data_IF_637524512737
#
_entry.id   IF_637524512737
#
_cell.length_a   1.000
_cell.length_b   1.000
_cell.length_c   1.000
_cell.angle_alpha   90.00
_cell.angle_beta   90.00
_cell.angle_gamma   90.00
#
_symmetry.space_group_name_H-M   'P 1'
#
loop_
_entity.id
_entity.type
_entity.pdbx_description
1 polymer ?
#
# COMPACT_ATOMS: atom_id res chain seq x y z
N UNK A 1 -23.18 53.03 -38.74
CA UNK A 1 -23.54 51.51 -38.51
C UNK A 1 -23.53 50.80 -37.42
N UNK A 2 -24.47 51.64 -36.74
CA UNK A 2 -25.65 51.03 -35.18
C UNK A 2 -25.07 50.32 -34.47
N UNK A 3 -24.65 50.63 -32.73
CA UNK A 3 -24.76 49.67 -32.01
C UNK A 3 -26.27 50.17 -31.30
N UNK A 4 -26.55 49.08 -31.44
CA UNK A 4 -28.36 48.73 -30.43
C UNK A 4 -28.36 48.11 -28.44
N UNK A 5 -28.34 49.16 -28.02
CA UNK A 5 -28.55 49.18 -26.21
C UNK A 5 -29.37 47.84 -26.22
N UNK A 6 -29.29 47.43 -25.06
CA UNK A 6 -29.83 47.05 -23.88
C UNK A 6 -31.53 46.94 -24.05
N UNK A 7 -31.74 45.78 -23.79
CA UNK A 7 -32.87 45.02 -23.20
C UNK A 7 -33.06 43.97 -22.05
N UNK A 8 -33.68 44.15 -20.98
CA UNK A 8 -33.21 43.11 -20.01
C UNK A 8 -34.21 41.85 -20.07
N UNK A 9 -33.42 40.84 -19.65
CA UNK A 9 -33.58 39.26 -19.49
C UNK A 9 -34.44 39.16 -17.96
N UNK A 10 -35.33 38.98 -17.75
CA UNK A 10 -36.24 38.70 -16.26
C UNK A 10 -35.97 37.14 -15.75
N UNK A 11 -35.59 37.52 -14.18
CA UNK A 11 -35.31 35.87 -13.49
C UNK A 11 -36.23 34.99 -13.79
N UNK A 12 -36.22 33.66 -14.48
CA UNK A 12 -37.72 32.46 -14.18
C UNK A 12 -37.90 32.45 -12.83
N UNK A 13 -39.33 32.20 -13.12
CA UNK A 13 -40.44 32.31 -11.91
C UNK A 13 -39.78 30.54 -10.82
N UNK A 14 -40.52 31.24 -9.53
CA UNK A 14 -39.71 29.96 -8.50
C UNK A 14 -40.52 29.25 -8.67
N UNK A 15 -39.87 28.08 -9.25
CA UNK A 15 -40.73 26.41 -8.81
C UNK A 15 -41.00 26.56 -7.67
N UNK A 16 -42.19 26.13 -7.12
CA UNK A 16 -43.27 25.75 -6.22
C UNK A 16 -42.87 24.76 -5.30
N UNK A 17 -42.61 25.19 -3.76
CA UNK A 17 -41.89 23.86 -2.79
C UNK A 17 -42.86 23.21 -2.89
N UNK A 18 -43.37 22.14 -3.19
CA UNK A 18 -44.52 20.98 -3.15
C UNK A 18 -43.44 20.06 -1.86
N UNK A 19 -44.07 20.87 -0.49
CA UNK A 19 -44.22 19.87 0.51
C UNK A 19 -44.45 18.03 0.14
N UNK A 20 -43.50 17.54 0.29
CA UNK A 20 -44.26 15.85 0.36
C UNK A 20 -44.74 15.83 1.69
N UNK A 21 -45.84 15.13 1.60
CA UNK A 21 -46.26 15.22 4.17
C UNK A 21 -44.76 13.73 4.42
N UNK A 22 -44.14 14.18 5.44
CA UNK A 22 -43.62 13.49 6.01
C UNK A 22 -44.21 12.61 6.59
N UNK A 23 -44.42 11.09 6.15
CA UNK A 23 -44.97 10.01 7.03
C UNK A 23 -43.88 9.77 8.26
N UNK A 24 -44.55 9.93 9.17
CA UNK A 24 -43.84 9.77 10.51
C UNK A 24 -43.51 7.91 10.38
N UNK A 25 -41.96 7.65 10.55
CA UNK A 25 -42.58 6.27 10.67
C UNK A 25 -42.28 5.59 12.26
N UNK A 26 -43.12 4.65 12.04
CA UNK A 26 -43.40 4.04 13.68
C UNK A 26 -42.12 3.82 14.31
N UNK A 27 -41.81 3.47 15.90
CA UNK A 27 -40.85 3.94 16.78
C UNK A 27 -40.83 2.31 16.54
N UNK A 28 -39.70 1.75 16.28
CA UNK A 28 -39.00 0.78 16.40
C UNK A 28 -40.01 -0.22 18.26
N UNK A 29 -40.39 -1.33 17.70
CA UNK A 29 -40.72 -1.82 19.54
C UNK A 29 -40.27 -2.09 20.65
N UNK A 30 -40.11 -1.76 21.82
CA UNK A 30 -39.39 -1.75 23.08
C UNK A 30 -38.43 -3.10 23.17
N UNK A 31 -37.13 -3.08 23.27
CA UNK A 31 -36.48 -4.64 23.65
C UNK A 31 -36.73 -5.15 24.89
N UNK A 32 -36.86 -6.30 24.76
CA UNK A 32 -37.51 -6.72 26.15
C UNK A 32 -36.00 -7.08 26.99
N UNK A 33 -36.05 -6.18 27.87
CA UNK A 33 -35.05 -5.84 28.79
C UNK A 33 -35.28 -7.92 29.70
N UNK A 34 -33.71 -8.41 29.80
CA UNK A 34 -33.59 -9.31 30.70
C UNK A 34 -33.25 -9.23 31.32
N UNK A 35 -33.70 -9.33 32.91
CA UNK A 35 -32.84 -8.90 34.52
C UNK A 35 -31.68 -9.46 34.54
N UNK A 36 -30.69 -9.03 34.78
CA UNK A 36 -28.94 -9.20 35.16
C UNK A 36 -28.17 -9.02 34.44
N UNK A 37 -28.76 -8.32 33.32
CA UNK A 37 -27.27 -8.05 32.11
C UNK A 37 -26.29 -7.33 33.17
N UNK A 38 -25.37 -7.51 32.59
CA UNK A 38 -23.82 -6.72 33.45
C UNK A 38 -23.84 -5.03 33.29
N UNK A 39 -23.71 -4.51 34.30
CA UNK A 39 -23.91 -2.83 33.89
C UNK A 39 -22.05 -2.64 32.45
N UNK A 40 -22.89 -1.83 31.83
CA UNK A 40 -21.77 -1.90 30.45
C UNK A 40 -20.82 -1.05 30.72
N UNK A 41 -19.52 -2.16 30.44
CA UNK A 41 -18.37 -1.85 30.80
C UNK A 41 -18.13 -0.37 29.96
N UNK A 42 -18.20 1.03 30.84
CA UNK A 42 -17.70 2.03 30.26
C UNK A 42 -16.26 2.22 29.64
N UNK A 43 -16.32 1.88 28.20
CA UNK A 43 -15.13 2.32 27.54
C UNK A 43 -14.74 3.22 27.92
N UNK A 44 -13.32 3.80 27.17
CA UNK A 44 -12.69 4.68 27.08
C UNK A 44 -13.37 6.09 26.72
N UNK A 45 -13.46 7.17 27.81
CA UNK A 45 -14.45 8.14 27.37
C UNK A 45 -14.81 8.94 25.99
N UNK A 46 -15.55 8.03 25.03
CA UNK A 46 -15.71 8.39 23.90
C UNK A 46 -15.22 10.00 23.63
N UNK A 47 -14.26 10.50 22.82
CA UNK A 47 -13.65 11.62 22.47
C UNK A 47 -14.59 12.20 21.33
N UNK A 48 -16.10 12.18 21.36
CA UNK A 48 -17.00 12.65 20.73
C UNK A 48 -17.41 13.63 21.87
N UNK A 49 -16.24 14.96 21.73
CA UNK A 49 -16.33 16.61 21.62
C UNK A 49 -17.97 16.27 21.63
N UNK A 50 -18.45 16.49 22.57
CA UNK A 50 -20.62 17.31 22.66
C UNK A 50 -20.88 18.18 21.88
N UNK A 51 -21.42 17.64 21.15
CA UNK A 51 -22.29 18.65 19.73
C UNK A 51 -22.17 20.37 20.42
N UNK A 52 -22.11 20.78 21.51
CA UNK A 52 -21.66 21.95 21.96
C UNK A 52 -20.29 22.61 21.62
N UNK A 53 -19.31 21.48 22.04
CA UNK A 53 -18.43 22.17 21.32
C UNK A 53 -18.11 22.31 19.77
N UNK A 54 -18.47 21.95 18.94
CA UNK A 54 -18.63 22.27 17.67
C UNK A 54 -18.99 23.85 16.86
N UNK A 55 -19.92 24.57 18.34
CA UNK A 55 -20.70 26.28 18.06
C UNK A 55 -19.96 26.66 17.98
N UNK A 56 -18.21 26.84 18.08
CA UNK A 56 -17.19 28.11 18.40
C UNK A 56 -16.42 28.18 17.19
N UNK A 57 -16.63 27.09 16.33
CA UNK A 57 -15.41 27.18 14.96
C UNK A 57 -16.63 27.21 13.91
N UNK A 58 -16.29 28.30 12.44
CA UNK A 58 -17.21 28.30 11.70
C UNK A 58 -17.02 27.13 10.86
N UNK A 59 -15.75 26.21 10.42
CA UNK A 59 -15.59 25.31 9.97
C UNK A 59 -15.05 23.64 10.66
N UNK A 60 -14.28 24.20 11.75
CA UNK A 60 -13.54 22.63 12.03
C UNK A 60 -14.69 22.21 12.95
N UNK A 61 -14.70 20.76 13.27
CA UNK A 61 -15.87 19.85 13.59
C UNK A 61 -17.30 19.73 12.76
N UNK A 62 -17.21 20.93 11.51
CA UNK A 62 -18.64 20.81 11.06
C UNK A 62 -18.48 19.39 9.93
N UNK A 63 -19.79 18.90 9.38
CA UNK A 63 -19.97 18.35 7.99
C UNK A 63 -20.33 19.13 7.25
N UNK A 64 -18.88 19.14 6.14
CA UNK A 64 -18.53 19.72 5.01
C UNK A 64 -18.55 19.12 4.08
N UNK A 65 -18.70 18.71 2.94
CA UNK A 65 -18.75 18.40 1.66
C UNK A 65 -17.39 18.55 1.34
N UNK A 66 -16.72 17.61 1.10
CA UNK A 66 -14.92 17.77 0.61
C UNK A 66 -14.79 18.31 -0.90
N UNK A 67 -13.82 18.90 -0.88
CA UNK A 67 -13.85 19.91 -2.04
C UNK A 67 -13.56 19.00 -3.26
N UNK A 68 -12.54 17.78 -3.34
CA UNK A 68 -12.94 16.85 -4.32
C UNK A 68 -14.02 16.22 -4.77
N UNK A 69 -15.02 15.69 -3.36
CA UNK A 69 -16.49 15.20 -3.59
C UNK A 69 -17.05 15.23 -4.92
N UNK A 70 -17.63 16.39 -5.81
CA UNK A 70 -17.99 16.30 -6.94
C UNK A 70 -17.29 15.75 -8.10
N UNK A 71 -15.90 15.99 -8.03
CA UNK A 71 -15.27 15.78 -9.31
C UNK A 71 -15.14 14.26 -9.14
N UNK A 72 -14.86 13.78 -7.82
CA UNK A 72 -14.65 11.84 -7.87
C UNK A 72 -16.43 11.44 -8.59
N UNK A 73 -17.29 12.21 -7.89
CA UNK A 73 -18.85 10.70 -8.06
C UNK A 73 -18.94 11.76 -9.55
N UNK A 74 -18.60 12.57 -10.32
CA UNK A 74 -18.99 12.67 -11.72
C UNK A 74 -17.82 11.99 -12.85
N UNK A 75 -16.83 11.73 -11.93
CA UNK A 75 -15.57 10.97 -13.36
C UNK A 75 -14.93 11.79 -13.61
N UNK A 76 -14.81 13.13 -12.89
CA UNK A 76 -14.30 14.07 -14.07
C UNK A 76 -12.74 14.00 -13.45
N UNK A 77 -12.51 13.91 -12.12
CA UNK A 77 -11.36 14.00 -11.68
C UNK A 77 -10.56 12.62 -12.55
N UNK A 78 -9.59 12.92 -13.01
CA UNK A 78 -8.41 12.16 -13.99
C UNK A 78 -6.99 11.34 -13.09
N UNK A 79 -7.47 10.41 -12.96
CA UNK A 79 -6.22 9.31 -12.41
C UNK A 79 -4.84 9.15 -13.42
N UNK A 80 -4.41 8.95 -12.52
CA UNK A 80 -2.83 8.17 -13.43
C UNK A 80 -3.27 7.36 -14.75
N UNK A 81 -3.99 6.48 -14.64
CA UNK A 81 -4.14 5.87 -15.67
C UNK A 81 -5.18 6.20 -17.07
N UNK A 82 -6.07 7.51 -16.65
CA UNK A 82 -6.73 8.67 -17.32
C UNK A 82 -6.08 9.67 -18.19
N UNK A 83 -4.67 9.39 -17.48
CA UNK A 83 -3.57 10.50 -19.03
C UNK A 83 -3.33 9.85 -20.18
N UNK A 84 -2.97 10.54 -21.12
CA UNK A 84 -2.34 10.37 -22.64
C UNK A 84 -1.92 11.18 -23.10
N UNK A 85 -0.60 11.40 -23.41
CA UNK A 85 0.54 12.20 -24.15
C UNK A 85 0.77 11.83 -25.34
N UNK A 86 1.02 12.90 -25.99
CA UNK A 86 1.57 12.91 -27.50
C UNK A 86 2.99 12.24 -26.86
N UNK A 87 3.15 10.59 -28.54
CA UNK A 87 4.11 9.92 -28.39
C UNK A 87 4.61 9.42 -27.31
N UNK A 88 3.40 9.29 -26.14
CA UNK A 88 3.37 8.07 -24.92
C UNK A 88 3.95 6.67 -25.46
N UNK A 89 5.09 6.26 -24.97
CA UNK A 89 4.97 4.64 -24.68
C UNK A 89 4.83 3.51 -23.87
N UNK A 90 4.54 2.73 -23.74
CA UNK A 90 3.76 1.62 -23.02
C UNK A 90 4.89 0.47 -22.74
N UNK A 91 4.88 0.68 -21.25
CA UNK A 91 5.71 0.04 -20.18
C UNK A 91 5.26 -1.84 -19.62
N UNK A 92 5.96 -2.68 -19.79
CA UNK A 92 5.86 -3.84 -18.97
C UNK A 92 7.08 -4.16 -18.27
N UNK A 93 6.44 -5.09 -17.04
CA UNK A 93 7.47 -5.70 -16.32
C UNK A 93 7.19 -7.02 -16.32
N UNK A 94 8.52 -7.56 -16.93
CA UNK A 94 8.56 -9.39 -16.66
C UNK A 94 8.75 -9.09 -15.09
N UNK A 95 7.86 -9.80 -14.33
CA UNK A 95 8.11 -10.71 -12.89
C UNK A 95 8.16 -12.04 -13.11
N UNK A 96 9.05 -11.95 -11.45
CA UNK A 96 9.14 -13.33 -11.17
C UNK A 96 8.20 -14.37 -11.09
N UNK A 97 8.08 -15.59 -11.76
CA UNK A 97 7.00 -16.70 -10.81
C UNK A 97 7.33 -17.29 -9.42
N UNK A 98 8.70 -17.00 -9.34
CA UNK A 98 9.42 -18.11 -8.27
C UNK A 98 9.65 -16.96 -7.11
N UNK A 99 8.94 -17.99 -6.01
CA UNK A 99 9.06 -17.35 -4.71
C UNK A 99 10.66 -16.94 -4.21
N UNK A 100 11.69 -18.20 -4.20
CA UNK A 100 12.87 -17.25 -3.82
C UNK A 100 13.60 -18.14 -4.91
N UNK A 101 14.59 -17.75 -5.61
CA UNK A 101 15.78 -18.11 -6.51
C UNK A 101 16.74 -16.96 -6.93
N UNK A 102 17.93 -18.01 -7.49
CA UNK A 102 18.99 -16.83 -7.96
C UNK A 102 18.79 -16.42 -9.47
N UNK A 103 18.98 -15.48 -10.16
CA UNK A 103 18.85 -15.22 -11.50
C UNK A 103 20.44 -15.69 -11.67
N UNK A 104 20.59 -16.74 -12.53
CA UNK A 104 21.36 -17.04 -13.24
C UNK A 104 21.89 -16.28 -15.11
N UNK A 105 20.72 -16.40 -15.87
CA UNK A 105 20.94 -15.29 -17.11
C UNK A 105 19.78 -14.69 -17.28
N UNK A 106 19.75 -13.76 -17.94
CA UNK A 106 18.21 -13.00 -18.72
C UNK A 106 18.87 -12.72 -20.34
N UNK A 107 17.81 -13.18 -20.85
CA UNK A 107 18.16 -12.96 -22.39
C UNK A 107 16.86 -12.06 -22.62
N UNK A 108 17.30 -11.33 -23.28
CA UNK A 108 16.21 -10.34 -23.79
C UNK A 108 16.60 -10.34 -25.69
N UNK A 109 17.34 -10.96 -25.77
CA UNK A 109 17.59 -10.70 -27.23
C UNK A 109 16.35 -10.31 -28.18
N UNK A 110 15.56 -11.53 -28.26
CA UNK A 110 14.24 -11.53 -28.92
C UNK A 110 13.18 -10.30 -28.86
N UNK A 111 13.11 -9.93 -27.58
CA UNK A 111 12.22 -8.47 -27.03
C UNK A 111 12.72 -7.71 -27.86
N UNK A 112 14.36 -7.39 -27.70
CA UNK A 112 14.70 -6.27 -28.30
C UNK A 112 14.74 -6.22 -29.71
N UNK A 113 14.84 -7.46 -30.68
CA UNK A 113 14.14 -7.52 -31.90
C UNK A 113 13.01 -7.15 -32.31
N UNK A 114 11.84 -7.52 -31.58
CA UNK A 114 10.88 -7.30 -31.89
C UNK A 114 10.51 -6.03 -32.56
N UNK A 115 10.03 -5.64 -33.55
CA UNK A 115 9.42 -4.05 -34.48
C UNK A 115 8.74 -3.75 -32.89
N UNK A 116 8.79 -2.12 -32.68
CA UNK A 116 8.47 -1.33 -32.37
C UNK A 116 8.30 -1.81 -30.49
N UNK A 117 9.68 -1.62 -30.80
CA UNK A 117 10.04 -2.12 -28.90
C UNK A 117 11.23 -1.53 -28.96
N UNK A 118 11.43 0.05 -27.89
CA UNK A 118 12.45 1.24 -28.07
C UNK A 118 13.36 0.62 -27.19
N UNK A 119 12.97 0.09 -26.57
CA UNK A 119 14.04 -0.50 -25.15
C UNK A 119 13.37 -1.98 -24.30
N UNK A 120 14.60 -2.39 -23.55
CA UNK A 120 14.53 -3.47 -22.89
C UNK A 120 15.30 -3.20 -21.77
N UNK A 121 15.11 -3.54 -20.68
CA UNK A 121 16.05 -3.06 -19.51
C UNK A 121 15.87 -4.13 -18.82
N UNK A 122 17.05 -4.37 -17.47
CA UNK A 122 17.42 -5.27 -16.85
C UNK A 122 17.84 -4.79 -15.42
N UNK A 123 18.10 -5.80 -14.22
CA UNK A 123 18.52 -5.42 -12.99
C UNK A 123 19.90 -4.58 -13.62
N UNK A 124 20.79 -5.06 -14.52
CA UNK A 124 22.28 -4.06 -15.11
C UNK A 124 22.38 -2.91 -14.75
N UNK A 125 20.83 -2.09 -15.22
CA UNK A 125 20.87 -1.02 -15.81
C UNK A 125 20.75 -0.18 -14.75
N UNK A 126 19.96 -0.86 -13.26
CA UNK A 126 19.31 -0.32 -12.12
C UNK A 126 20.15 -0.50 -11.03
N UNK A 127 22.06 -0.75 -10.45
CA UNK A 127 22.28 -1.21 -9.79
C UNK A 127 22.31 -0.75 -8.18
N UNK A 128 22.02 -0.04 -7.92
CA UNK A 128 21.67 1.38 -6.98
C UNK A 128 20.00 0.54 -6.04
N UNK A 129 20.26 0.28 -4.97
CA UNK A 129 18.98 -0.41 -4.44
C UNK A 129 18.20 0.94 -3.84
N UNK A 130 17.19 0.66 -3.53
CA UNK A 130 16.16 2.04 -3.15
C UNK A 130 15.58 1.31 -2.05
N UNK A 131 15.19 2.31 -0.49
CA UNK A 131 14.37 2.08 0.49
C UNK A 131 13.58 3.10 1.11
N UNK A 132 12.70 3.03 1.80
CA UNK A 132 11.61 4.27 2.53
C UNK A 132 12.59 4.87 3.61
N UNK A 133 13.79 4.05 4.17
CA UNK A 133 14.48 4.09 5.46
C UNK A 133 15.94 4.18 4.56
N UNK A 134 16.74 5.38 4.87
CA UNK A 134 17.51 5.53 4.30
C UNK A 134 18.45 4.76 4.74
N UNK A 135 18.18 4.13 6.12
CA UNK A 135 18.98 2.71 7.26
C UNK A 135 18.90 1.77 6.20
N UNK A 136 17.76 1.38 5.84
CA UNK A 136 17.77 0.41 4.65
C UNK A 136 17.01 0.31 2.90
N UNK A 137 17.80 0.10 2.39
CA UNK A 137 18.15 -0.16 0.85
C UNK A 137 17.87 -1.41 0.64
N UNK A 138 16.84 -2.41 0.79
CA UNK A 138 16.83 -3.79 0.50
C UNK A 138 16.12 -3.71 -1.00
N UNK A 139 15.60 -3.31 -1.53
CA UNK A 139 14.99 -3.48 -2.99
C UNK A 139 15.56 -2.90 -3.93
N UNK A 140 15.69 -3.22 -5.36
CA UNK A 140 16.11 -2.89 -6.53
C UNK A 140 15.20 -2.91 -6.96
N UNK A 141 15.27 -1.61 -8.28
CA UNK A 141 14.04 -1.46 -8.89
C UNK A 141 13.60 -2.46 -9.97
N UNK A 142 14.80 -3.48 -10.54
CA UNK A 142 14.69 -4.76 -11.06
C UNK A 142 15.84 -5.72 -10.33
N UNK A 143 15.59 -6.75 -10.47
CA UNK A 143 16.47 -7.70 -9.62
C UNK A 143 17.35 -7.85 -10.29
N UNK A 144 19.12 -8.08 -9.54
CA UNK A 144 19.87 -8.55 -10.82
C UNK A 144 20.61 -9.57 -10.19
N UNK A 145 20.54 -10.23 -8.74
CA UNK A 145 21.24 -11.54 -8.23
C UNK A 145 20.16 -12.66 -7.91
N UNK A 146 19.11 -12.50 -7.30
CA UNK A 146 17.77 -13.23 -6.91
C UNK A 146 16.47 -12.60 -6.42
N UNK A 147 15.68 -13.35 -6.76
CA UNK A 147 14.59 -12.84 -6.64
C UNK A 147 13.63 -13.46 -5.63
N UNK A 148 13.13 -12.45 -4.48
CA UNK A 148 12.91 -12.98 -2.75
C UNK A 148 11.42 -13.41 -2.68
N UNK A 149 10.23 -12.97 -3.44
CA UNK A 149 9.02 -13.33 -3.65
C UNK A 149 8.29 -13.58 -5.11
N UNK A 150 7.20 -13.88 -5.56
CA UNK A 150 6.59 -14.28 -6.53
C UNK A 150 5.92 -12.97 -6.93
N UNK A 151 6.16 -12.28 -7.96
CA UNK A 151 6.00 -10.67 -8.58
C UNK A 151 7.09 -10.00 -8.77
N UNK A 152 8.43 -10.08 -7.70
CA UNK A 152 9.28 -9.68 -8.26
C UNK A 152 10.18 -9.03 -9.42
N UNK A 153 10.02 -7.70 -9.94
CA UNK A 153 10.27 -7.20 -11.15
C UNK A 153 11.82 -7.71 -11.80
N UNK A 154 12.24 -8.26 -12.76
CA UNK A 154 13.68 -8.85 -13.19
C UNK A 154 14.01 -8.04 -14.65
N UNK A 155 12.76 -7.85 -15.72
CA UNK A 155 13.29 -6.73 -16.59
C UNK A 155 12.06 -5.79 -16.87
N UNK A 156 12.00 -5.12 -17.54
CA UNK A 156 11.20 -4.29 -18.24
C UNK A 156 11.25 -4.09 -19.38
N UNK A 157 9.98 -3.88 -20.80
CA UNK A 157 9.90 -3.60 -22.02
C UNK A 157 9.18 -2.06 -21.58
N UNK A 158 9.73 -0.90 -22.99
CA UNK A 158 9.23 0.03 -23.51
C UNK A 158 8.95 -0.11 -25.18
N UNK A 159 7.83 -0.08 -25.22
CA UNK A 159 7.22 -0.12 -26.67
C UNK A 159 5.90 0.83 -27.42
N UNK A 160 5.44 1.02 -28.19
CA UNK A 160 4.88 1.67 -29.65
C UNK A 160 3.46 1.33 -28.68
N UNK A 161 2.82 0.63 -28.19
CA UNK A 161 1.72 0.15 -27.78
C UNK A 161 1.55 -0.85 -26.58
N UNK A 162 0.34 -1.01 -26.12
CA UNK A 162 0.21 -2.14 -24.65
C UNK A 162 0.49 -3.42 -25.48
N UNK A 163 0.25 -4.21 -26.17
CA UNK A 163 -0.30 -5.23 -26.54
C UNK A 163 1.82 -5.69 -27.02
N UNK A 164 2.39 -4.44 -28.01
CA UNK A 164 3.78 -5.13 -28.19
C UNK A 164 5.07 -4.96 -27.20
N UNK A 165 4.20 -4.50 -26.26
CA UNK A 165 5.12 -4.05 -24.59
C UNK A 165 5.20 -5.58 -24.48
N UNK A 166 3.62 -6.45 -24.10
CA UNK A 166 2.99 -7.87 -23.98
C UNK A 166 4.18 -8.91 -24.42
N UNK A 167 3.68 -8.88 -25.67
CA UNK A 167 4.34 -9.68 -26.84
C UNK A 167 6.09 -9.73 -26.55
N UNK A 168 6.50 -8.48 -26.48
CA UNK A 168 7.94 -8.43 -26.12
C UNK A 168 8.53 -9.08 -24.65
N UNK A 169 7.77 -8.61 -23.60
CA UNK A 169 7.73 -9.04 -22.46
C UNK A 169 7.87 -10.46 -22.66
N UNK A 170 6.90 -11.58 -23.02
CA UNK A 170 6.89 -12.96 -22.94
C UNK A 170 8.09 -13.62 -24.43
N UNK A 171 8.72 -12.81 -24.59
CA UNK A 171 9.69 -13.43 -25.28
C UNK A 171 11.45 -13.07 -24.51
N UNK A 172 11.40 -12.70 -23.26
CA UNK A 172 12.89 -12.16 -22.71
C UNK A 172 12.46 -13.93 -21.85
N UNK A 173 13.73 -14.52 -21.98
CA UNK A 173 13.96 -16.09 -21.34
C UNK A 173 15.02 -15.38 -19.92
N UNK A 174 14.33 -15.86 -18.49
CA UNK A 174 14.93 -15.78 -17.32
C UNK A 174 15.04 -17.53 -16.97
N UNK A 175 16.61 -17.61 -16.70
CA UNK A 175 17.22 -18.66 -15.81
C UNK A 175 17.28 -18.62 -14.51
N UNK A 176 16.41 -19.36 -13.80
CA UNK A 176 16.20 -19.00 -12.43
C UNK A 176 16.98 -20.48 -11.57
N UNK A 177 17.95 -20.26 -10.13
CA UNK A 177 18.29 -21.80 -10.17
C UNK A 177 17.25 -21.50 -8.62
N UNK A 178 16.01 -22.35 -8.03
CA UNK A 178 15.58 -21.71 -6.95
C UNK A 178 16.00 -22.30 -5.27
N UNK A 179 15.50 -21.29 -4.42
CA UNK A 179 16.55 -21.57 -3.41
C UNK A 179 15.34 -21.77 -2.28
N UNK A 180 15.82 -22.41 -1.10
CA UNK A 180 14.87 -22.57 -0.39
C UNK A 180 13.93 -21.74 -0.03
N UNK A 181 13.00 -21.86 0.01
CA UNK A 181 11.52 -21.23 0.55
C UNK A 181 11.58 -21.31 1.59
N UNK A 182 11.28 -19.65 2.20
CA UNK A 182 10.89 -19.36 3.75
C UNK A 182 9.59 -19.03 3.73
N UNK A 183 8.67 -19.98 3.84
CA UNK A 183 7.22 -19.51 3.64
C UNK A 183 5.94 -19.07 4.75
N UNK A 184 7.32 -18.70 6.06
CA UNK A 184 6.92 -18.39 7.30
C UNK A 184 7.39 -18.18 8.43
N UNK A 185 6.95 -17.22 9.60
CA UNK A 185 8.14 -16.60 10.26
C UNK A 185 8.89 -18.07 11.31
N UNK A 186 8.11 -18.98 11.56
CA UNK A 186 8.49 -20.26 11.85
C UNK A 186 9.99 -20.35 11.35
N UNK A 187 9.51 -21.20 9.98
CA UNK A 187 10.71 -20.68 8.90
C UNK A 187 11.82 -19.95 8.93
N UNK A 188 11.49 -19.09 9.03
CA UNK A 188 12.30 -17.75 8.90
C UNK A 188 13.29 -17.96 10.25
N UNK A 189 12.76 -18.46 11.64
CA UNK A 189 13.65 -18.40 12.18
C UNK A 189 14.41 -19.67 12.27
N UNK A 190 14.14 -20.78 11.56
CA UNK A 190 14.56 -22.43 11.99
C UNK A 190 15.77 -21.82 10.94
N UNK A 191 15.65 -21.38 9.48
CA UNK A 191 15.81 -21.54 8.68
C UNK A 191 16.92 -20.36 8.48
N UNK A 192 18.24 -20.99 9.03
CA UNK A 192 19.11 -19.75 8.62
C UNK A 192 20.03 -19.26 6.92
N UNK A 193 20.13 -20.14 6.38
CA UNK A 193 20.67 -20.57 5.10
C UNK A 193 19.63 -20.57 4.07
N UNK A 194 19.50 -20.34 2.75
CA UNK A 194 19.99 -18.72 2.45
C UNK A 194 19.39 -17.79 3.02
N UNK A 195 20.13 -16.75 3.24
CA UNK A 195 19.35 -15.43 3.69
C UNK A 195 18.66 -14.73 2.67
N UNK A 196 17.47 -14.04 3.11
CA UNK A 196 16.95 -13.22 2.33
C UNK A 196 17.42 -12.39 1.73
N UNK A 197 17.81 -11.39 2.62
CA UNK A 197 18.85 -10.04 2.64
C UNK A 197 20.24 -10.44 3.58
N UNK A 198 21.33 -10.41 2.56
CA UNK A 198 22.84 -10.63 3.35
C UNK A 198 23.17 -9.98 4.42
N UNK A 199 22.58 -8.68 4.79
CA UNK A 199 22.98 -7.81 5.65
C UNK A 199 22.02 -8.24 7.16
N UNK A 200 21.88 -8.87 6.90
CA UNK A 200 20.50 -9.34 8.33
C UNK A 200 21.90 -9.89 9.24
N UNK A 201 22.06 -9.73 10.52
CA UNK A 201 22.96 -9.65 11.35
C UNK A 201 22.57 -11.44 11.81
N UNK A 202 21.27 -11.56 12.05
CA UNK A 202 20.51 -13.07 12.63
C UNK A 202 20.22 -13.43 11.71
N UNK A 203 20.43 -14.20 10.80
CA UNK A 203 19.57 -15.24 10.03
C UNK A 203 18.80 -14.29 9.38
N UNK A 204 17.32 -14.54 9.14
CA UNK A 204 16.32 -13.67 8.68
C UNK A 204 15.14 -12.73 9.40
N UNK A 205 15.98 -12.48 10.90
CA UNK A 205 15.68 -11.45 11.21
C UNK A 205 16.00 -10.25 11.36
N UNK A 206 14.88 -9.32 10.56
CA UNK A 206 15.17 -7.91 9.91
C UNK A 206 15.40 -6.84 11.31
N UNK A 207 14.46 -6.96 12.30
CA UNK A 207 14.76 -6.52 13.12
C UNK A 207 14.08 -6.91 14.74
N UNK A 208 15.28 -6.52 15.99
CA UNK A 208 14.89 -6.99 17.14
C UNK A 208 14.55 -5.78 17.94
N UNK A 209 13.49 -5.65 19.15
CA UNK A 209 12.76 -4.90 19.55
C UNK A 209 12.71 -5.11 20.84
N UNK A 210 13.46 -4.96 21.75
CA UNK A 210 13.21 -5.30 23.52
C UNK A 210 12.84 -3.91 24.25
N UNK A 211 11.19 -3.60 24.76
CA UNK A 211 11.10 -2.67 25.52
C UNK A 211 10.42 -3.18 27.01
N UNK A 212 10.91 -2.46 27.81
CA UNK A 212 10.55 -2.43 29.32
C UNK A 212 10.22 -1.59 29.93
N UNK A 213 8.33 -1.24 30.83
CA UNK A 213 8.10 -0.05 31.03
C UNK A 213 7.66 -0.45 32.72
N UNK A 214 8.62 -0.25 33.65
CA UNK A 214 8.32 0.15 34.73
C UNK A 214 8.73 -1.73 35.39
N UNK A 215 8.08 -2.51 36.81
CA UNK A 215 9.08 -3.71 36.42
C UNK A 215 7.40 -4.62 36.36
N UNK A 216 8.11 -5.65 35.49
CA UNK A 216 7.13 -6.04 34.48
C UNK A 216 7.20 -7.86 35.22
N UNK A 217 8.29 -8.02 36.23
CA UNK A 217 8.21 -9.18 36.94
C UNK A 217 7.42 -9.53 38.24
N UNK A 218 7.11 -8.35 38.87
CA UNK A 218 6.54 -7.88 39.87
C UNK A 218 5.04 -8.16 39.74
N UNK A 219 4.14 -7.60 38.57
CA UNK A 219 2.86 -7.65 38.19
C UNK A 219 2.46 -8.99 38.32
N UNK A 220 3.02 -10.47 38.18
CA UNK A 220 2.35 -11.78 37.53
C UNK A 220 1.90 -11.54 36.33
N UNK A 221 2.20 -10.66 35.61
CA UNK A 221 1.73 -10.63 34.16
C UNK A 221 2.65 -11.95 33.47
N UNK A 222 2.24 -12.93 33.15
CA UNK A 222 2.96 -14.12 32.30
C UNK A 222 3.75 -13.41 31.61
N UNK A 223 5.21 -13.61 31.49
CA UNK A 223 5.93 -13.38 30.66
C UNK A 223 6.02 -14.49 29.46
N UNK A 224 5.53 -13.93 28.34
CA UNK A 224 5.77 -14.43 26.88
C UNK A 224 7.04 -15.02 26.77
N UNK A 225 7.27 -16.04 27.17
CA UNK A 225 8.81 -17.30 27.60
C UNK A 225 8.11 -17.47 26.05
N UNK A 226 8.80 -16.88 25.19
CA UNK A 226 9.29 -18.00 23.50
C UNK A 226 10.24 -18.62 23.61
N UNK A 227 9.55 -20.04 24.30
CA UNK A 227 10.53 -21.36 24.87
C UNK A 227 11.53 -21.53 23.34
N UNK A 228 11.39 -21.10 22.54
CA UNK A 228 12.73 -21.64 20.92
C UNK A 228 13.69 -20.80 20.83
N UNK A 229 13.32 -19.18 21.48
CA UNK A 229 14.08 -18.73 20.60
C UNK A 229 15.80 -18.55 21.56
N UNK A 230 16.68 -18.85 20.65
CA UNK A 230 17.88 -19.17 21.32
C UNK A 230 17.92 -17.96 22.26
N UNK A 231 18.43 -18.24 23.62
CA UNK A 231 19.27 -16.87 24.58
C UNK A 231 19.83 -15.38 24.15
N UNK A 232 19.05 -14.66 24.48
CA UNK A 232 19.56 -13.29 23.75
C UNK A 232 21.18 -13.29 24.74
N UNK A 233 21.86 -13.23 23.66
CA UNK A 233 23.05 -13.21 24.19
C UNK A 233 23.31 -11.67 25.77
N UNK A 234 23.44 -12.45 26.77
CA UNK A 234 23.46 -11.08 28.25
C UNK A 234 24.65 -10.46 27.18
N UNK A 235 24.71 -9.35 27.38
CA UNK A 235 26.04 -8.34 27.40
C UNK A 235 25.77 -7.96 25.81
N UNK A 236 25.94 -7.10 25.11
CA UNK A 236 26.79 -6.57 23.92
C UNK A 236 27.69 -6.22 24.62
N UNK A 237 28.96 -6.59 24.35
CA UNK A 237 30.27 -5.65 25.06
C UNK A 237 30.35 -4.64 24.73
N UNK A 238 30.16 -3.75 25.63
CA UNK A 238 30.11 -2.48 25.59
C UNK A 238 31.58 -1.78 25.13
N UNK A 239 31.85 -1.47 23.79
CA UNK A 239 32.60 -0.60 23.35
C UNK A 239 33.29 0.52 23.87
N UNK A 240 34.25 0.39 24.62
CA UNK A 240 35.25 2.00 25.03
C UNK A 240 35.46 2.29 23.80
#
# INVERSE_FOLDING_TARGET
>A
MDNPSSAGGGKPPDAANGKHPGGVRPAPPARHEVPGAPTPLVGPQDHRETRAEREGFKAIGKAFRRVDGRSKVTGTTKFADDLTMPRMIYAKLLRSHMPHARIISVDTSAACALPGVFAVVTGRDFPIPFGILPVSQDEHALCNDKVRFIGDPVAAVAAVDEDTAFEAMNLIKVEYEPLTVIGGIEDALSIHEPQIHDYADLGNIHKLVALEFGDVASRGIPTCRWSSMPRWPSAMPTTR
#
